data_IF_475080625116
#
_entry.id   IF_475080625116
#
_cell.length_a   1.000
_cell.length_b   1.000
_cell.length_c   1.000
_cell.angle_alpha   90.00
_cell.angle_beta   90.00
_cell.angle_gamma   90.00
#
_symmetry.space_group_name_H-M   'P 1'
#
loop_
_entity.id
_entity.type
_entity.pdbx_description
1 polymer ?
#
# COMPACT_ATOMS: atom_id res chain seq x y z
N UNK A 1 21.35 -22.86 -1.63
CA UNK A 1 20.76 -21.66 -1.76
C UNK A 1 19.36 -21.28 -2.43
N UNK A 2 18.28 -20.35 -1.23
CA UNK A 2 16.95 -20.11 -1.67
C UNK A 2 17.16 -19.18 -2.64
N UNK A 3 16.96 -19.66 -4.02
CA UNK A 3 16.80 -18.61 -4.79
C UNK A 3 15.49 -17.71 -5.42
N UNK A 4 15.61 -16.32 -5.36
CA UNK A 4 14.75 -15.31 -5.35
C UNK A 4 13.49 -16.00 -6.43
N UNK A 5 12.49 -15.39 -5.74
CA UNK A 5 11.53 -16.13 -7.27
C UNK A 5 11.41 -15.01 -7.91
N UNK A 6 10.84 -15.28 -9.20
CA UNK A 6 11.15 -14.87 -10.83
C UNK A 6 9.83 -14.17 -10.43
N UNK A 7 8.14 -14.08 -9.77
CA UNK A 7 7.52 -13.57 -9.61
C UNK A 7 7.15 -13.39 -8.61
N UNK A 8 6.30 -12.65 -7.83
CA UNK A 8 6.32 -12.22 -6.79
C UNK A 8 4.92 -11.12 -6.72
N UNK A 9 4.07 -12.16 -5.71
CA UNK A 9 2.83 -11.63 -5.73
C UNK A 9 2.19 -10.44 -4.10
N UNK A 10 2.11 -9.58 -4.49
CA UNK A 10 2.01 -8.67 -3.49
C UNK A 10 0.64 -8.22 -2.96
N UNK A 11 -0.20 -8.01 -1.96
CA UNK A 11 -1.27 -7.64 -1.78
C UNK A 11 -1.79 -6.54 -0.80
N UNK A 12 -1.97 -5.68 -0.65
CA UNK A 12 -1.79 -4.19 0.19
C UNK A 12 -3.10 -4.19 0.50
N UNK A 13 -3.63 -3.98 2.17
CA UNK A 13 -5.06 -3.82 2.85
C UNK A 13 -4.70 -2.57 3.77
N UNK A 14 -6.09 -1.95 3.86
CA UNK A 14 -5.88 -1.17 4.99
C UNK A 14 -6.99 -0.68 5.67
N UNK A 15 -7.08 -0.63 7.15
CA UNK A 15 -8.39 -0.36 7.67
C UNK A 15 -7.55 0.83 8.68
N UNK A 16 -9.03 1.68 9.20
CA UNK A 16 -8.76 2.44 10.21
C UNK A 16 -8.88 2.36 11.62
N UNK A 17 -7.51 2.36 12.27
CA UNK A 17 -7.69 1.98 13.88
C UNK A 17 -8.24 3.60 14.22
N UNK A 18 -9.00 2.95 15.63
CA UNK A 18 -9.19 1.72 16.05
C UNK A 18 -10.22 0.86 15.82
N UNK A 19 -10.87 0.91 15.41
CA UNK A 19 -11.85 0.04 15.14
C UNK A 19 -12.19 -0.78 13.82
N UNK A 20 -10.91 -1.14 13.28
CA UNK A 20 -10.41 -1.39 11.73
C UNK A 20 -11.92 -1.13 11.33
N UNK A 21 -12.12 0.12 11.03
CA UNK A 21 -13.05 0.70 9.84
C UNK A 21 -12.60 0.73 8.54
N UNK A 22 -13.51 0.91 7.66
CA UNK A 22 -13.21 0.91 6.16
C UNK A 22 -12.56 1.77 5.28
N UNK A 23 -11.71 1.23 4.50
CA UNK A 23 -11.06 2.63 3.72
C UNK A 23 -11.54 2.81 2.24
N UNK A 24 -11.68 3.98 1.85
CA UNK A 24 -12.64 3.88 0.67
C UNK A 24 -11.69 4.58 -0.63
N UNK A 25 -12.15 4.11 -1.82
CA UNK A 25 -11.36 4.41 -2.92
C UNK A 25 -12.65 5.37 -4.07
N UNK A 26 -12.36 6.18 -4.91
CA UNK A 26 -13.32 6.30 -6.11
C UNK A 26 -12.28 6.26 -7.39
N UNK A 27 -13.23 5.75 -8.43
CA UNK A 27 -12.82 5.56 -9.38
C UNK A 27 -12.83 7.02 -9.97
N UNK A 28 -11.31 7.49 -10.64
CA UNK A 28 -11.53 8.84 -11.19
C UNK A 28 -11.38 9.04 -12.75
N UNK A 29 -11.03 7.99 -13.47
CA UNK A 29 -11.61 7.90 -14.47
C UNK A 29 -9.73 8.42 -15.16
N UNK A 30 -10.20 9.30 -16.22
CA UNK A 30 -8.42 9.89 -17.17
C UNK A 30 -8.56 11.27 -16.39
N UNK A 31 -9.15 12.09 -15.37
CA UNK A 31 -9.44 12.99 -14.51
C UNK A 31 -7.64 13.35 -14.66
N UNK A 32 -7.15 12.74 -13.65
CA UNK A 32 -5.83 12.72 -13.06
C UNK A 32 -5.08 11.90 -13.72
N UNK A 33 -3.64 12.22 -12.72
CA UNK A 33 -2.56 10.93 -12.84
C UNK A 33 -2.69 9.16 -12.83
N UNK A 34 -3.69 9.13 -12.34
CA UNK A 34 -3.59 7.80 -12.09
C UNK A 34 -5.51 7.48 -11.86
N UNK A 35 -6.54 6.35 -12.65
CA UNK A 35 -7.40 5.88 -12.55
C UNK A 35 -8.67 6.29 -11.57
N UNK A 36 -7.77 5.85 -10.31
CA UNK A 36 -8.21 5.99 -8.99
C UNK A 36 -7.45 6.72 -7.48
N UNK A 37 -8.73 7.06 -6.87
CA UNK A 37 -8.17 7.48 -5.55
C UNK A 37 -8.33 6.68 -4.29
N UNK A 38 -7.34 6.89 -3.38
CA UNK A 38 -7.86 6.01 -2.03
C UNK A 38 -7.21 7.12 -1.59
N UNK A 39 -8.80 7.09 -0.24
CA UNK A 39 -8.73 8.29 0.23
C UNK A 39 -8.60 8.21 1.74
N UNK A 40 -8.25 8.65 2.40
CA UNK A 40 -7.08 8.75 3.98
C UNK A 40 -8.01 10.06 4.51
N UNK A 41 -7.66 9.85 5.75
CA UNK A 41 -8.22 10.83 7.02
C UNK A 41 -6.28 11.24 7.36
N UNK A 42 -6.22 12.61 7.27
CA UNK A 42 -4.84 13.23 8.29
C UNK A 42 -5.07 12.89 9.98
N UNK A 43 -3.57 12.35 10.23
CA UNK A 43 -3.98 13.07 12.20
C UNK A 43 -4.13 11.22 12.52
N UNK A 44 -4.17 10.51 11.59
CA UNK A 44 -4.85 8.93 11.41
C UNK A 44 -3.70 7.87 11.71
N UNK A 45 -4.41 6.66 12.03
CA UNK A 45 -3.46 5.77 12.09
C UNK A 45 -4.44 4.52 11.06
N UNK A 46 -3.69 3.69 10.34
CA UNK A 46 -3.74 2.34 9.83
C UNK A 46 -3.44 1.27 10.05
N UNK A 47 -3.91 0.46 10.44
CA UNK A 47 -3.58 -0.78 10.34
C UNK A 47 -3.30 -1.53 8.61
N UNK A 48 -2.31 -1.67 8.81
CA UNK A 48 -1.94 -2.65 7.25
C UNK A 48 -1.94 -4.27 7.35
N UNK A 49 -2.14 -4.76 6.29
CA UNK A 49 -1.90 -5.71 6.12
C UNK A 49 -1.11 -5.97 4.55
N UNK A 50 -0.13 -6.94 4.40
CA UNK A 50 0.53 -7.10 3.36
C UNK A 50 0.73 -8.39 3.21
N UNK A 51 0.17 -9.32 2.35
CA UNK A 51 -0.07 -10.69 1.82
C UNK A 51 0.93 -11.04 0.80
N UNK A 52 1.81 -11.60 0.47
CA UNK A 52 3.16 -11.77 -0.20
C UNK A 52 2.82 -13.03 -0.86
N UNK A 53 3.25 -13.26 -2.12
CA UNK A 53 3.47 -14.83 -2.39
C UNK A 53 4.61 -15.01 -3.50
N UNK A 54 5.56 -15.80 -3.82
CA UNK A 54 5.15 -17.21 -2.75
C UNK A 54 5.53 -16.61 -1.17
N UNK A 55 5.84 -17.64 -0.01
CA UNK A 55 6.04 -17.73 1.11
C UNK A 55 7.75 -17.54 1.65
N UNK A 56 8.70 -18.17 0.55
CA UNK A 56 9.95 -17.34 0.72
C UNK A 56 10.11 -16.33 0.62
N UNK A 57 9.58 -15.02 0.83
CA UNK A 57 10.13 -13.47 0.34
C UNK A 57 9.77 -13.10 1.33
N UNK A 58 11.06 -12.03 1.70
CA UNK A 58 11.31 -11.88 2.88
C UNK A 58 10.77 -9.80 3.25
N UNK A 59 9.99 -9.53 3.98
CA UNK A 59 9.79 -7.96 3.65
C UNK A 59 10.41 -7.62 5.12
N UNK A 60 10.72 -6.20 4.87
CA UNK A 60 11.37 -5.67 6.08
C UNK A 60 10.61 -4.32 6.50
N UNK A 61 10.55 -3.26 5.58
CA UNK A 61 9.85 -1.96 6.16
C UNK A 61 8.97 -1.30 4.81
N UNK A 62 7.76 -0.71 5.06
CA UNK A 62 6.74 0.00 4.69
C UNK A 62 7.07 1.50 4.47
N UNK A 63 7.26 1.88 3.36
CA UNK A 63 7.55 3.34 3.19
C UNK A 63 6.03 3.70 2.34
N UNK A 64 5.23 5.20 2.81
CA UNK A 64 4.20 5.59 1.96
C UNK A 64 4.04 7.37 2.67
N UNK A 65 4.75 7.80 1.43
CA UNK A 65 4.71 9.11 1.31
C UNK A 65 6.10 10.20 2.57
N UNK A 66 7.14 8.99 2.79
CA UNK A 66 7.90 9.51 3.72
C UNK A 66 8.28 8.62 4.89
N UNK A 67 6.60 8.31 5.15
CA UNK A 67 6.81 7.36 6.32
C UNK A 67 7.05 6.27 6.38
N UNK A 68 8.38 5.90 7.36
CA UNK A 68 8.88 4.70 6.99
C UNK A 68 8.10 3.90 8.33
N UNK A 69 7.95 2.59 8.42
CA UNK A 69 7.07 1.55 9.44
C UNK A 69 7.69 -0.02 9.24
N UNK A 70 8.07 -0.55 10.41
CA UNK A 70 8.38 -2.32 10.33
C UNK A 70 7.13 -2.64 9.70
N UNK A 71 7.54 -3.71 9.17
CA UNK A 71 6.54 -5.18 8.89
C UNK A 71 6.54 -6.02 9.68
N UNK A 72 5.81 -6.22 10.76
CA UNK A 72 5.70 -7.52 11.68
C UNK A 72 5.19 -9.11 10.79
N UNK A 73 6.14 -9.89 11.05
CA UNK A 73 5.10 -11.02 10.59
C UNK A 73 4.46 -11.06 11.36
N UNK A 74 3.25 -11.75 10.59
CA UNK A 74 2.24 -12.54 11.67
C UNK A 74 2.05 -13.98 11.24
N UNK A 75 2.20 -14.46 9.91
CA UNK A 75 1.90 -16.31 9.44
C UNK A 75 2.85 -16.20 8.40
N UNK A 76 3.00 -17.60 8.09
CA UNK A 76 3.87 -17.67 6.91
C UNK A 76 4.05 -19.53 6.88
N UNK A 77 3.42 -19.80 5.70
CA UNK A 77 3.63 -20.72 4.99
C UNK A 77 4.39 -20.97 3.73
N UNK A 78 4.28 -22.02 2.73
CA UNK A 78 5.21 -22.02 1.88
C UNK A 78 4.08 -21.74 0.32
N UNK A 79 3.30 -21.16 0.50
CA UNK A 79 2.75 -20.34 -0.62
C UNK A 79 2.31 -18.73 -0.07
N UNK A 80 2.70 -18.46 1.01
CA UNK A 80 2.35 -16.87 1.37
C UNK A 80 3.24 -16.83 2.81
N UNK A 81 3.23 -15.32 2.84
CA UNK A 81 3.31 -14.56 3.91
C UNK A 81 2.52 -13.51 4.23
N UNK A 82 2.21 -13.27 5.62
CA UNK A 82 1.40 -12.16 5.97
C UNK A 82 2.15 -11.20 7.04
N UNK A 83 2.29 -9.83 6.91
CA UNK A 83 3.18 -8.99 7.05
C UNK A 83 1.87 -8.08 7.78
N UNK A 84 2.06 -7.26 9.00
CA UNK A 84 0.94 -6.25 9.40
C UNK A 84 2.03 -4.68 9.78
N UNK A 85 1.47 -3.52 9.63
CA UNK A 85 2.66 -2.47 9.21
C UNK A 85 1.40 -1.65 10.15
N UNK A 86 2.11 -0.16 10.54
CA UNK A 86 1.27 0.19 10.84
C UNK A 86 1.56 2.41 10.34
N UNK A 87 0.59 2.33 9.39
CA UNK A 87 0.70 3.69 8.96
C UNK A 87 0.40 4.27 9.77
N UNK A 88 1.05 5.66 10.07
CA UNK A 88 0.60 7.06 11.26
C UNK A 88 0.46 8.37 9.96
N UNK A 89 -0.56 8.93 10.13
CA UNK A 89 -0.50 10.20 8.88
C UNK A 89 -1.06 11.63 10.17
N UNK A 90 -0.17 11.09 10.72
CA UNK A 90 0.17 12.40 11.85
C UNK A 90 1.04 13.46 11.31
N UNK A 91 0.76 15.09 10.98
CA UNK A 91 1.74 15.74 10.41
C UNK A 91 1.36 15.75 9.11
N UNK A 92 0.53 14.58 8.36
CA UNK A 92 0.66 14.84 7.15
C UNK A 92 -0.29 15.75 6.68
N UNK A 93 -0.42 16.65 6.01
CA UNK A 93 -1.13 17.90 5.59
C UNK A 93 -2.15 17.15 4.67
N UNK A 94 -3.58 17.87 4.72
CA UNK A 94 -4.60 17.81 3.97
C UNK A 94 -4.34 18.02 2.78
N UNK A 95 -4.77 17.20 1.45
CA UNK A 95 -5.29 18.02 0.01
C UNK A 95 -6.17 18.76 0.27
N UNK A 96 -5.63 19.48 -1.06
CA UNK A 96 -7.22 21.27 -1.45
C UNK A 96 -7.94 19.97 -1.83
N UNK A 97 -9.47 21.14 -1.98
CA UNK A 97 -10.44 20.91 -2.69
C UNK A 97 -9.93 20.87 -4.55
N UNK A 98 -10.90 19.95 -4.98
CA UNK A 98 -9.89 19.53 -6.36
C UNK A 98 -8.97 18.77 -6.60
N UNK A 99 -7.90 18.33 -5.98
CA UNK A 99 -6.43 18.38 -5.72
C UNK A 99 -6.63 16.57 -5.32
N UNK A 100 -5.50 15.70 -6.10
CA UNK A 100 -4.60 14.71 -5.53
C UNK A 100 -3.61 14.68 -5.35
N UNK A 101 -2.74 13.81 -4.37
CA UNK A 101 -1.32 13.73 -4.40
C UNK A 101 -0.84 12.36 -4.85
N UNK A 102 0.17 12.39 -5.75
CA UNK A 102 0.85 11.04 -6.10
C UNK A 102 1.76 11.20 -4.72
N UNK A 103 1.74 9.69 -3.91
CA UNK A 103 1.51 9.08 -2.74
C UNK A 103 2.83 8.27 -3.34
N UNK A 104 4.15 8.04 -3.16
CA UNK A 104 5.17 7.22 -3.18
C UNK A 104 5.23 6.20 -2.41
N UNK A 105 5.04 4.78 -2.67
CA UNK A 105 5.20 4.07 -1.65
C UNK A 105 6.21 2.70 -2.51
N UNK A 106 7.30 2.20 -1.41
CA UNK A 106 7.65 1.08 -1.44
C UNK A 106 7.98 -0.02 -0.28
N UNK A 107 8.64 -0.81 -0.67
CA UNK A 107 8.71 -2.10 0.09
C UNK A 107 9.82 -2.62 -0.04
N UNK A 108 10.66 -2.70 1.30
CA UNK A 108 12.05 -3.20 0.57
C UNK A 108 12.14 -4.58 1.49
N UNK A 109 12.96 -5.38 0.47
CA UNK A 109 12.95 -6.97 0.64
C UNK A 109 14.49 -7.57 1.09
N UNK A 110 14.61 -8.25 1.40
CA UNK A 110 15.97 -8.80 2.18
C UNK A 110 16.55 -9.08 0.94
N UNK A 111 16.19 -9.68 -0.11
CA UNK A 111 16.89 -10.72 -1.62
C UNK A 111 16.51 -9.89 -2.41
N UNK A 112 15.04 -9.83 -2.87
CA UNK A 112 14.62 -9.26 -3.85
C UNK A 112 14.66 -7.96 -4.25
N UNK A 113 15.23 -6.84 -3.64
CA UNK A 113 15.26 -5.56 -3.68
C UNK A 113 14.12 -4.76 -3.60
N UNK A 114 13.82 -3.93 -3.83
CA UNK A 114 12.64 -2.61 -3.34
C UNK A 114 11.24 -2.82 -4.27
N UNK A 115 10.23 -2.64 -3.88
CA UNK A 115 8.99 -2.63 -4.50
C UNK A 115 8.86 -1.03 -4.39
N UNK A 116 8.12 -0.55 -5.94
CA UNK A 116 8.19 1.18 -5.52
C UNK A 116 6.94 0.71 -7.07
N UNK A 117 6.09 2.23 -6.36
CA UNK A 117 4.99 2.62 -6.91
C UNK A 117 4.80 3.75 -6.61
N UNK A 118 3.39 4.58 -6.80
CA UNK A 118 2.80 5.58 -6.71
C UNK A 118 1.31 5.80 -6.49
N UNK A 119 0.99 5.82 -5.51
CA UNK A 119 -0.54 5.61 -5.09
C UNK A 119 -1.40 6.86 -5.66
N UNK A 120 -2.22 7.19 -6.11
CA UNK A 120 -3.39 8.71 -6.01
C UNK A 120 -3.31 8.62 -4.83
N UNK A 121 -3.77 9.66 -3.55
CA UNK A 121 -4.35 9.30 -2.46
C UNK A 121 -5.40 10.66 -2.72
N UNK A 122 -6.47 11.17 -1.63
CA UNK A 122 -6.37 12.54 -1.09
C UNK A 122 -6.70 12.09 0.20
N UNK A 123 -5.83 12.76 1.27
CA UNK A 123 -5.69 13.35 2.39
C UNK A 123 -7.14 14.25 2.87
N UNK A 124 -8.24 13.84 3.60
CA UNK A 124 -9.03 14.21 4.44
C UNK A 124 -9.10 14.74 5.91
N UNK A 125 -9.12 16.01 6.17
CA UNK A 125 -9.04 16.61 7.39
C UNK A 125 -9.91 15.72 7.93
N UNK A 126 -9.94 15.28 9.27
CA UNK A 126 -10.64 14.42 10.12
C UNK A 126 -12.11 14.76 10.05
N UNK A 127 -12.48 15.62 10.39
CA UNK A 127 -13.74 16.20 10.52
C UNK A 127 -14.80 16.26 9.20
N UNK A 128 -14.16 15.87 8.04
CA UNK A 128 -14.58 15.61 6.40
C UNK A 128 -14.65 14.27 6.64
N UNK A 129 -14.79 12.88 7.59
CA UNK A 129 -14.57 11.77 7.39
C UNK A 129 -15.89 11.49 6.70
N UNK A 130 -17.07 12.03 6.61
CA UNK A 130 -18.44 11.05 5.87
C UNK A 130 -18.24 11.41 4.17
N UNK A 131 -17.20 12.44 4.00
CA UNK A 131 -16.47 12.81 2.31
C UNK A 131 -15.67 12.03 1.73
N UNK A 132 -14.63 11.39 3.28
CA UNK A 132 -13.79 9.97 2.83
C UNK A 132 -14.01 9.19 2.64
N UNK A 133 -15.67 8.89 3.19
CA UNK A 133 -16.18 7.32 3.23
C UNK A 133 -17.26 6.81 1.82
N UNK A 134 -17.47 8.04 1.59
CA UNK A 134 -18.41 8.00 0.32
C UNK A 134 -17.31 7.51 -1.04
N UNK A 135 -18.05 6.71 -1.67
CA UNK A 135 -17.64 5.45 -2.66
C UNK A 135 -17.32 3.67 -2.64
N UNK A 136 -16.67 3.81 -2.93
CA UNK A 136 -16.78 2.34 -3.43
C UNK A 136 -15.29 2.01 -2.34
N UNK A 137 -15.89 1.11 -0.92
CA UNK A 137 -14.68 0.45 -0.12
C UNK A 137 -13.75 -0.39 -0.83
N UNK A 138 -12.55 -0.57 0.17
CA UNK A 138 -11.20 -0.48 -0.01
C UNK A 138 -11.17 -1.68 0.12
N UNK A 139 -10.59 -3.03 -1.01
CA UNK A 139 -10.56 -3.84 0.46
C UNK A 139 -9.01 -3.92 0.22
N UNK A 140 -8.11 -4.06 -1.44
CA UNK A 140 -6.68 -4.22 -1.16
C UNK A 140 -6.16 -3.40 -2.68
N UNK A 141 -5.26 -3.13 -2.82
CA UNK A 141 -4.54 -3.52 -3.75
C UNK A 141 -3.46 -4.71 -4.54
N UNK A 142 -3.19 -4.92 -5.49
CA UNK A 142 -2.92 -6.18 -5.89
C UNK A 142 -1.95 -5.86 -7.03
N UNK A 143 -0.53 -6.39 -6.94
CA UNK A 143 0.74 -6.30 -7.44
C UNK A 143 1.31 -7.98 -7.59
N UNK A 144 1.43 -7.63 -9.07
CA UNK A 144 2.40 -9.10 -9.69
C UNK A 144 3.81 -8.03 -10.39
N UNK A 145 4.83 -8.56 -9.35
CA UNK A 145 6.13 -8.27 -9.51
C UNK A 145 7.33 -9.05 -10.00
N UNK A 146 7.93 -8.26 -10.45
CA UNK A 146 9.66 -9.41 -11.22
C UNK A 146 10.45 -8.73 -10.77
N UNK A 147 11.39 -9.09 -9.39
CA UNK A 147 12.87 -9.04 -9.12
C UNK A 147 13.83 -8.53 -10.96
N UNK A 148 13.89 -7.54 -10.52
CA UNK A 148 15.33 -7.19 -11.58
C UNK A 148 16.68 -8.47 -11.86
N UNK A 149 17.54 -7.94 -12.57
CA UNK A 149 18.28 -9.25 -12.83
C UNK A 149 19.67 -8.54 -11.22
N UNK A 150 19.64 -7.59 -11.26
CA UNK A 150 20.40 -6.99 -10.23
C UNK A 150 19.82 -6.99 -9.11
N UNK A 151 18.38 -7.53 -8.56
CA UNK A 151 17.64 -7.20 -7.35
C UNK A 151 17.70 -6.05 -6.34
N UNK A 152 17.86 -5.00 -7.57
CA UNK A 152 17.44 -3.54 -6.53
C UNK A 152 16.41 -3.28 -6.76
N UNK A 153 15.25 -3.59 -7.80
CA UNK A 153 14.10 -2.93 -7.70
C UNK A 153 13.40 -4.37 -8.51
N UNK A 154 11.97 -3.80 -8.69
CA UNK A 154 10.88 -5.03 -9.32
C UNK A 154 10.43 -4.20 -9.70
N UNK A 155 9.93 -4.65 -10.81
CA UNK A 155 9.20 -4.22 -12.54
C UNK A 155 7.46 -4.76 -11.95
N UNK A 156 6.90 -3.72 -12.05
CA UNK A 156 5.14 -4.19 -12.05
C UNK A 156 4.79 -4.52 -13.21
N UNK A 157 4.46 -5.78 -13.18
CA UNK A 157 3.89 -6.08 -14.75
C UNK A 157 1.97 -5.80 -14.35
N UNK A 158 1.54 -6.28 -13.84
CA UNK A 158 -0.10 -5.73 -13.11
C UNK A 158 -0.35 -5.14 -11.90
N UNK A 159 -0.84 -3.98 -11.75
CA UNK A 159 -1.39 -3.69 -11.09
C UNK A 159 -2.94 -3.77 -10.66
N UNK A 160 -4.02 -4.45 -9.78
CA UNK A 160 -5.38 -4.46 -9.57
C UNK A 160 -5.83 -3.97 -8.31
N UNK A 161 -6.42 -3.51 -8.29
CA UNK A 161 -7.67 -2.23 -7.34
C UNK A 161 -8.95 -2.76 -7.20
N UNK A 162 -8.95 -3.08 -5.66
CA UNK A 162 -10.37 -4.28 -5.54
C UNK A 162 -10.60 -3.08 -4.26
#
# INVERSE_FOLDING_TARGET
MDAVPALIHISISLKIQPNDGAVFFKVDGSRFGQTRTIKLLTGSKYKMEVVMKPGSVEATNMNIGGVVFPLEQQSRDDDSVVYHGQYVTEGVPHTKSGDRQPVQVSIEFNKAGTFETVWQAKYYNYYKRDQSQCGNEFSCIEYECKPNETRTLMWINKETFN
#
